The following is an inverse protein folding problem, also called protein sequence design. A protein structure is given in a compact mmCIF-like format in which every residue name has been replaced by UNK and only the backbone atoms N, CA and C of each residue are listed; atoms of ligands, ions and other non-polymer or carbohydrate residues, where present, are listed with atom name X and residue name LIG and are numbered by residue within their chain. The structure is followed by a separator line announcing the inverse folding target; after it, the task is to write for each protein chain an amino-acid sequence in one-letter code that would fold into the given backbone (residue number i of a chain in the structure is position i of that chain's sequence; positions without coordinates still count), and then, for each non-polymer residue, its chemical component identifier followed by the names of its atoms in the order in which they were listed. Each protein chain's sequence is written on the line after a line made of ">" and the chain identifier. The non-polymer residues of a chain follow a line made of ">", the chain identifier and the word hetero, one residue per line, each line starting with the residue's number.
data_IF_614666286122
#
_entry.id   IF_614666286122
#
_cell.length_a   1.000
_cell.length_b   1.000
_cell.length_c   1.000
_cell.angle_alpha   90.00
_cell.angle_beta   90.00
_cell.angle_gamma   90.00
#
_symmetry.space_group_name_H-M   'P 1'
#
loop_
_entity.id
_entity.type
_entity.pdbx_description
1 polymer ?
#
# COMPACT_ATOMS: atom_id res chain seq x y z
N UNK A 1 17.92 73.52 32.22
CA UNK A 1 16.85 74.80 32.52
C UNK A 1 15.48 74.10 32.67
N UNK A 2 14.52 74.43 33.74
CA UNK A 2 13.08 74.77 33.55
C UNK A 2 12.63 75.58 32.99
N UNK A 3 11.35 75.86 32.09
CA UNK A 3 11.03 76.72 31.22
C UNK A 3 10.72 77.94 32.11
N UNK A 4 10.74 78.98 32.41
CA UNK A 4 10.44 79.77 33.24
C UNK A 4 9.61 80.54 33.52
N UNK A 5 8.21 79.63 33.02
CA UNK A 5 6.76 80.09 33.07
C UNK A 5 6.08 79.30 33.81
N UNK A 6 5.58 79.66 34.89
CA UNK A 6 4.34 79.56 36.11
C UNK A 6 3.13 78.83 34.84
N UNK A 7 3.13 78.63 33.75
CA UNK A 7 1.78 77.93 32.94
C UNK A 7 1.93 76.68 32.29
N UNK A 8 3.59 76.91 31.92
CA UNK A 8 4.01 75.40 31.63
C UNK A 8 4.88 74.66 31.90
N UNK A 9 4.35 73.34 32.97
CA UNK A 9 4.98 72.72 33.82
C UNK A 9 5.53 71.37 32.82
N UNK A 10 5.91 71.60 31.20
CA UNK A 10 6.31 71.07 30.32
C UNK A 10 8.20 71.30 30.39
N UNK A 11 9.07 69.95 30.15
CA UNK A 11 10.55 70.21 29.88
C UNK A 11 10.94 70.01 28.71
N UNK A 12 11.04 71.38 28.12
CA UNK A 12 11.46 70.76 26.91
C UNK A 12 13.52 71.15 26.33
N UNK A 13 13.53 70.01 25.77
CA UNK A 13 15.46 69.71 25.88
C UNK A 13 15.63 70.24 24.26
N UNK A 14 15.95 71.23 23.79
CA UNK A 14 16.36 71.57 22.45
C UNK A 14 15.21 71.75 21.58
N UNK A 15 13.67 72.12 22.53
CA UNK A 15 12.80 72.47 21.80
C UNK A 15 11.93 73.49 22.53
N UNK A 16 11.45 74.64 21.95
CA UNK A 16 10.81 75.64 22.66
C UNK A 16 9.07 75.56 23.10
N UNK A 17 8.93 74.33 22.07
CA UNK A 17 7.36 74.27 21.93
C UNK A 17 7.09 72.40 22.39
N UNK A 18 7.09 72.47 24.02
CA UNK A 18 7.31 70.91 24.19
C UNK A 18 6.14 70.26 24.19
N UNK A 19 5.41 69.47 23.39
CA UNK A 19 4.43 68.52 23.13
C UNK A 19 4.25 67.74 24.30
N UNK A 20 4.62 67.21 24.90
CA UNK A 20 4.60 66.16 25.82
C UNK A 20 5.29 66.89 26.86
N UNK A 21 5.38 66.10 28.63
CA UNK A 21 5.83 66.55 29.73
C UNK A 21 7.27 66.43 29.98
N UNK A 22 7.90 65.60 28.94
CA UNK A 22 9.31 65.92 29.02
C UNK A 22 9.42 65.52 26.93
N UNK A 23 9.84 66.42 26.36
CA UNK A 23 10.07 66.64 24.99
C UNK A 23 11.77 66.66 24.68
N UNK A 24 12.26 66.18 24.02
CA UNK A 24 13.59 65.88 23.86
C UNK A 24 13.47 65.66 21.94
N UNK A 25 14.42 66.66 21.91
CA UNK A 25 14.38 67.26 20.02
C UNK A 25 16.29 67.18 20.04
N UNK A 26 16.74 65.35 20.64
CA UNK A 26 18.29 64.83 20.46
C UNK A 26 18.23 63.24 21.29
N UNK A 27 19.49 63.29 21.41
CA UNK A 27 19.89 61.99 21.86
C UNK A 27 19.28 61.87 23.24
N UNK A 28 18.82 60.96 24.00
CA UNK A 28 18.76 60.74 25.11
C UNK A 28 19.88 60.13 25.67
N UNK A 29 20.52 59.37 26.75
CA UNK A 29 21.62 58.86 27.28
C UNK A 29 21.44 58.51 28.97
N UNK A 30 20.24 57.03 28.88
CA UNK A 30 20.34 56.74 29.98
C UNK A 30 20.88 55.44 30.69
N UNK A 31 20.79 55.44 31.90
CA UNK A 31 21.48 54.09 32.37
C UNK A 31 20.21 53.20 32.61
N UNK A 32 18.97 53.82 32.78
CA UNK A 32 17.99 52.90 32.84
C UNK A 32 16.88 53.38 32.64
N UNK A 33 15.88 52.95 31.70
CA UNK A 33 14.35 53.23 31.74
C UNK A 33 13.39 52.18 32.00
N UNK A 34 11.97 52.97 32.59
CA UNK A 34 11.23 52.34 32.81
C UNK A 34 9.92 52.60 32.77
N UNK A 35 9.29 52.09 31.69
CA UNK A 35 7.76 52.44 31.07
C UNK A 35 6.71 51.48 31.79
N UNK A 36 5.99 52.54 32.63
CA UNK A 36 4.91 51.66 33.00
C UNK A 36 3.65 52.11 32.49
N UNK A 37 2.77 52.06 31.87
CA UNK A 37 1.62 53.00 31.84
C UNK A 37 0.82 51.39 32.19
N UNK A 38 -0.33 51.35 33.16
CA UNK A 38 -1.29 50.73 33.52
C UNK A 38 -2.53 51.26 33.35
N UNK A 39 -3.40 50.43 32.36
CA UNK A 39 -4.78 50.62 32.45
C UNK A 39 -5.95 50.13 33.32
N UNK A 40 -6.71 50.40 33.99
CA UNK A 40 -7.52 49.57 35.04
C UNK A 40 -8.16 48.24 33.91
N UNK A 41 -8.74 47.23 34.42
CA UNK A 41 -9.46 46.04 34.26
C UNK A 41 -11.45 46.86 33.96
N UNK A 42 -11.31 46.64 33.42
CA UNK A 42 -12.89 46.72 32.79
C UNK A 42 -13.10 48.33 32.48
N UNK A 43 -12.03 48.68 31.70
CA UNK A 43 -12.01 50.48 31.18
C UNK A 43 -13.08 50.45 30.01
N UNK A 44 -13.80 51.48 30.07
CA UNK A 44 -14.76 51.03 28.13
C UNK A 44 -13.78 52.20 27.56
N UNK A 45 -12.99 51.64 26.74
CA UNK A 45 -13.24 52.64 25.38
C UNK A 45 -13.92 52.95 24.24
N UNK A 46 -14.15 54.27 23.84
CA UNK A 46 -15.43 54.91 23.13
C UNK A 46 -14.59 53.72 21.52
N UNK A 47 -13.69 53.86 21.33
CA UNK A 47 -13.03 53.24 20.15
C UNK A 47 -12.21 52.29 19.85
N UNK A 48 -11.68 51.36 19.10
CA UNK A 48 -10.25 50.69 19.27
C UNK A 48 -9.02 51.70 19.14
N UNK A 49 -9.40 52.32 18.63
CA UNK A 49 -7.93 53.60 18.24
C UNK A 49 -7.89 54.39 19.50
N UNK A 50 -8.55 54.85 20.41
CA UNK A 50 -8.17 55.13 21.78
C UNK A 50 -8.14 53.98 22.20
N UNK A 51 -8.33 52.72 22.65
CA UNK A 51 -7.80 51.85 23.06
C UNK A 51 -6.44 51.44 22.97
N UNK A 52 -5.87 51.31 21.64
CA UNK A 52 -4.27 51.70 20.98
C UNK A 52 -3.93 52.17 21.57
N UNK A 53 -4.18 53.76 21.46
CA UNK A 53 -3.34 55.16 22.29
C UNK A 53 -3.20 54.81 23.54
N UNK A 54 -4.00 54.62 24.12
CA UNK A 54 -4.31 54.65 25.84
C UNK A 54 -3.60 53.42 26.44
N UNK A 55 -3.51 51.96 25.69
CA UNK A 55 -2.76 51.07 26.20
C UNK A 55 -1.37 51.16 25.58
N UNK A 56 -0.94 51.73 24.82
CA UNK A 56 0.35 51.57 24.71
C UNK A 56 1.61 52.39 25.63
N UNK A 57 2.35 51.42 25.96
CA UNK A 57 3.15 51.45 26.62
C UNK A 57 5.11 52.27 26.16
N UNK A 58 5.13 51.59 24.89
CA UNK A 58 6.41 52.13 24.34
C UNK A 58 6.19 51.94 22.99
N UNK A 59 6.37 52.96 22.20
CA UNK A 59 6.43 53.22 20.86
C UNK A 59 7.82 54.03 20.02
N UNK A 60 8.48 53.09 19.01
CA UNK A 60 9.70 53.99 18.87
C UNK A 60 9.57 53.61 17.37
N UNK A 61 10.28 54.65 16.36
CA UNK A 61 11.03 54.97 15.04
C UNK A 61 9.68 55.49 14.63
N UNK A 62 9.11 55.11 12.99
CA UNK A 62 8.23 56.20 12.02
C UNK A 62 7.08 56.18 12.31
N UNK A 63 6.17 56.95 12.12
CA UNK A 63 4.87 56.96 12.43
C UNK A 63 4.27 55.90 11.77
N UNK A 64 3.76 54.46 11.71
CA UNK A 64 3.18 53.65 10.15
C UNK A 64 1.70 53.76 10.23
N UNK A 65 0.75 54.44 10.82
CA UNK A 65 -0.31 54.63 10.99
C UNK A 65 -0.95 56.07 11.78
N UNK A 66 -1.05 56.91 11.05
CA UNK A 66 -1.24 58.23 11.34
C UNK A 66 -2.43 58.19 12.72
N UNK A 67 -3.61 57.43 11.99
CA UNK A 67 -4.64 57.42 12.96
C UNK A 67 -4.83 56.81 14.16
N UNK A 68 -3.56 55.74 14.83
CA UNK A 68 -3.34 55.56 15.99
C UNK A 68 -2.17 55.61 16.56
N UNK A 69 -1.38 56.66 16.13
CA UNK A 69 -0.21 56.77 16.26
C UNK A 69 0.81 55.81 16.64
N UNK A 70 0.42 54.74 15.44
CA UNK A 70 1.26 53.68 15.91
C UNK A 70 2.36 53.78 15.43
N UNK A 71 3.48 53.25 15.68
CA UNK A 71 5.14 53.16 15.01
C UNK A 71 5.31 51.71 14.74
N UNK A 72 7.04 52.13 13.96
CA UNK A 72 7.55 50.73 13.69
C UNK A 72 7.54 49.82 14.93
N UNK A 73 7.99 50.11 15.71
CA UNK A 73 7.78 49.11 17.42
C UNK A 73 6.74 49.56 17.87
N UNK A 74 6.07 48.75 18.46
CA UNK A 74 5.23 49.00 19.80
C UNK A 74 4.92 47.64 20.74
N UNK A 75 4.77 48.55 21.85
CA UNK A 75 4.58 47.40 23.28
C UNK A 75 3.01 48.24 23.65
N UNK A 76 1.99 47.06 23.55
CA UNK A 76 0.84 47.34 24.26
C UNK A 76 0.15 46.48 25.33
N UNK A 77 0.33 47.51 26.72
CA UNK A 77 -0.66 46.67 28.21
C UNK A 77 -2.07 46.84 27.99
N UNK A 78 -2.90 45.41 27.40
CA UNK A 78 -4.38 46.18 27.16
C UNK A 78 -5.17 44.99 28.25
N UNK A 79 -5.91 46.17 28.67
CA UNK A 79 -6.61 45.65 30.09
C UNK A 79 -7.84 44.80 29.39
N UNK A 80 -8.58 44.32 30.40
CA UNK A 80 -9.82 43.49 30.11
C UNK A 80 -10.89 44.41 29.53
N UNK A 81 -11.49 44.45 28.78
CA UNK A 81 -12.88 45.22 28.75
C UNK A 81 -14.30 44.38 27.77
N UNK A 82 -15.58 44.92 27.59
CA UNK A 82 -16.43 44.42 27.10
C UNK A 82 -16.21 43.61 25.30
N UNK A 83 -15.20 43.71 24.98
CA UNK A 83 -14.95 43.37 23.99
C UNK A 83 -13.97 42.12 23.56
N UNK A 84 -12.94 42.65 24.77
CA UNK A 84 -11.89 41.68 25.03
C UNK A 84 -11.86 41.45 26.56
N UNK A 85 -12.53 40.03 26.68
CA UNK A 85 -12.80 39.77 28.25
C UNK A 85 -11.45 39.60 28.86
N UNK A 86 -10.29 39.21 28.30
CA UNK A 86 -9.20 38.57 28.88
C UNK A 86 -7.91 40.18 29.04
N UNK A 87 -7.06 40.48 29.73
CA UNK A 87 -6.14 41.40 29.24
C UNK A 87 -5.10 40.82 28.52
N UNK A 88 -4.74 41.40 27.55
CA UNK A 88 -3.54 40.92 26.96
C UNK A 88 -2.41 41.76 26.62
N UNK A 89 -1.55 41.26 26.05
CA UNK A 89 0.03 41.90 26.01
C UNK A 89 0.49 41.64 24.79
N UNK A 90 0.18 43.23 23.80
CA UNK A 90 0.87 42.85 22.28
C UNK A 90 2.33 43.68 21.80
N UNK A 91 2.45 42.77 21.05
CA UNK A 91 4.44 43.36 21.04
C UNK A 91 3.97 43.33 19.17
N UNK A 92 4.49 44.24 18.79
CA UNK A 92 4.69 44.51 17.45
C UNK A 92 5.42 45.22 16.31
N UNK A 93 6.09 44.64 16.12
CA UNK A 93 7.76 45.04 14.73
C UNK A 93 6.77 45.55 13.43
N UNK A 94 6.46 46.74 12.83
CA UNK A 94 6.02 47.07 11.22
C UNK A 94 7.31 47.67 10.51
N UNK A 95 7.10 47.69 9.32
CA UNK A 95 7.83 48.24 8.35
C UNK A 95 6.83 49.71 8.06
N UNK A 96 7.74 50.57 7.45
CA UNK A 96 7.49 51.86 7.04
C UNK A 96 6.01 51.71 5.82
N UNK A 97 6.48 50.85 5.10
CA UNK A 97 5.32 50.46 3.56
C UNK A 97 4.30 49.18 4.15
N UNK A 98 4.64 48.18 4.83
CA UNK A 98 3.89 47.39 5.68
C UNK A 98 3.69 46.85 6.87
N UNK A 99 2.29 47.00 7.29
CA UNK A 99 1.51 46.79 8.83
C UNK A 99 1.91 45.45 9.40
N UNK A 100 2.39 45.73 10.70
CA UNK A 100 2.59 44.13 11.38
C UNK A 100 3.45 43.01 10.90
N UNK A 101 4.98 42.93 10.79
CA UNK A 101 5.34 41.85 10.67
C UNK A 101 5.67 40.81 11.16
N UNK A 102 5.80 41.09 12.31
CA UNK A 102 5.92 40.43 13.99
C UNK A 102 5.29 40.81 14.84
N UNK A 103 4.43 39.90 15.05
CA UNK A 103 3.31 40.26 16.06
C UNK A 103 3.41 39.32 17.26
N UNK A 104 3.83 39.70 18.32
CA UNK A 104 3.07 38.52 19.35
C UNK A 104 2.35 39.32 20.44
N UNK A 105 1.39 38.02 20.56
CA UNK A 105 0.08 38.19 21.64
C UNK A 105 -0.20 37.39 22.35
N UNK A 106 -0.69 37.43 23.51
CA UNK A 106 -0.95 36.84 24.83
C UNK A 106 -1.86 37.24 25.70
N UNK A 107 -2.91 36.26 25.66
CA UNK A 107 -3.81 36.62 26.72
C UNK A 107 -4.05 35.80 28.36
N UNK A 108 -4.32 36.59 29.02
CA UNK A 108 -4.30 35.79 30.13
C UNK A 108 -5.11 35.35 30.54
N UNK A 109 -4.79 33.64 31.18
CA UNK A 109 -5.74 32.53 31.02
C UNK A 109 -6.21 32.16 30.02
N UNK A 110 -6.02 32.23 28.60
CA UNK A 110 -6.18 32.58 27.28
C UNK A 110 -4.76 31.99 26.23
N UNK A 111 -5.39 32.30 25.05
CA UNK A 111 -4.25 31.62 23.70
C UNK A 111 -3.17 32.56 23.80
N UNK A 112 -2.08 32.67 23.02
CA UNK A 112 -0.99 33.20 22.62
C UNK A 112 -0.21 32.76 21.48
N UNK A 113 0.72 33.56 20.58
CA UNK A 113 1.47 33.42 19.80
C UNK A 113 2.16 34.31 19.37
N UNK A 114 3.34 33.57 18.27
CA UNK A 114 3.78 34.35 17.71
C UNK A 114 3.52 34.21 16.08
N UNK A 115 3.46 35.47 15.11
CA UNK A 115 2.51 35.10 13.74
C UNK A 115 3.69 36.49 13.19
N UNK A 116 3.97 36.26 12.08
CA UNK A 116 4.84 36.35 10.63
C UNK A 116 3.70 37.17 9.60
N UNK A 117 3.59 37.85 9.08
CA UNK A 117 3.09 38.76 8.13
C UNK A 117 4.22 38.83 6.82
N UNK A 118 3.67 38.66 5.31
CA UNK A 118 4.12 39.34 4.30
C UNK A 118 3.53 40.51 4.55
N UNK A 119 4.31 41.04 2.94
CA UNK A 119 3.77 43.01 2.78
C UNK A 119 2.20 42.75 2.79
N UNK A 120 1.45 41.63 1.81
CA UNK A 120 -0.23 42.12 1.99
C UNK A 120 -1.20 41.61 2.96
N UNK A 121 -0.43 41.45 4.29
CA UNK A 121 -0.80 41.16 5.36
C UNK A 121 -1.26 39.56 5.08
N UNK A 122 -0.49 38.81 4.26
CA UNK A 122 -1.36 37.38 4.58
C UNK A 122 0.18 36.55 5.69
N UNK A 123 -0.39 36.03 5.96
CA UNK A 123 0.13 35.04 7.36
C UNK A 123 1.59 33.88 6.68
N UNK A 124 2.77 34.31 7.00
CA UNK A 124 3.95 33.13 6.42
C UNK A 124 3.79 32.22 7.37
N UNK A 125 3.88 32.26 8.72
CA UNK A 125 4.30 31.79 9.61
C UNK A 125 3.94 31.72 11.23
N UNK A 126 3.15 30.70 11.77
CA UNK A 126 2.40 30.95 13.73
C UNK A 126 2.73 29.69 13.92
N UNK A 127 3.04 30.45 15.38
CA UNK A 127 3.14 29.43 16.15
C UNK A 127 2.21 30.12 17.40
N UNK A 128 1.32 29.39 17.68
CA UNK A 128 0.24 29.50 18.46
C UNK A 128 -0.56 28.70 19.44
N UNK A 129 -0.52 28.41 20.60
CA UNK A 129 -1.58 28.44 21.29
C UNK A 129 -3.24 28.66 21.72
N UNK A 130 -4.25 27.92 21.54
CA UNK A 130 -5.41 28.49 20.86
C UNK A 130 -6.21 28.87 22.42
N UNK A 131 -5.96 28.60 23.84
CA UNK A 131 -6.49 28.36 25.02
C UNK A 131 -7.39 27.49 25.17
N UNK A 132 -7.29 26.61 24.47
CA UNK A 132 -8.05 25.07 24.73
C UNK A 132 -6.46 23.94 25.13
N UNK A 133 -5.37 24.26 24.94
CA UNK A 133 -4.18 23.22 25.47
C UNK A 133 -3.96 22.91 24.10
N UNK A 134 -4.31 23.41 22.89
CA UNK A 134 -3.85 23.12 21.79
C UNK A 134 -2.76 23.50 21.12
N UNK A 135 -1.45 23.47 21.01
CA UNK A 135 -0.70 24.25 20.17
C UNK A 135 -0.30 24.11 18.88
N UNK A 136 -0.34 25.03 17.69
CA UNK A 136 -0.14 25.03 16.56
C UNK A 136 1.29 25.49 15.79
N UNK A 137 1.84 25.04 14.58
CA UNK A 137 2.74 25.47 14.21
C UNK A 137 2.44 25.46 12.48
N UNK A 138 1.70 26.44 12.04
CA UNK A 138 1.65 26.79 10.90
C UNK A 138 2.09 27.47 9.91
N UNK A 139 2.84 27.13 8.39
CA UNK A 139 3.19 27.76 7.35
C UNK A 139 1.87 27.95 6.22
N UNK A 140 1.47 29.51 6.87
CA UNK A 140 0.25 29.86 6.02
C UNK A 140 0.41 30.04 4.34
N UNK A 141 1.25 29.50 3.60
CA UNK A 141 0.95 29.56 2.08
C UNK A 141 1.38 28.30 1.40
N UNK A 142 0.76 28.13 -0.10
CA UNK A 142 0.49 27.05 -0.47
C UNK A 142 1.70 26.23 -0.64
N UNK A 143 2.88 27.04 -1.13
CA UNK A 143 4.25 26.09 -1.31
C UNK A 143 4.83 26.70 -0.35
N UNK A 144 4.72 26.48 1.27
CA UNK A 144 5.21 26.44 2.24
C UNK A 144 6.10 25.22 2.19
N UNK A 145 7.47 25.32 2.44
CA UNK A 145 8.50 24.40 3.17
C UNK A 145 8.75 24.06 4.53
N UNK A 146 9.16 22.88 5.10
CA UNK A 146 9.86 22.84 6.57
C UNK A 146 11.06 21.97 5.82
N UNK A 147 12.21 22.51 6.27
CA UNK A 147 13.42 22.09 5.72
C UNK A 147 14.50 21.76 7.43
N UNK A 148 14.55 20.42 7.61
CA UNK A 148 15.66 20.38 9.03
C UNK A 148 16.65 19.86 8.41
N UNK A 149 17.74 21.08 8.69
CA UNK A 149 19.17 20.96 7.74
C UNK A 149 19.48 21.82 7.65
N UNK A 150 20.72 21.81 6.77
CA UNK A 150 21.45 23.06 5.70
C UNK A 150 20.57 23.84 4.66
N UNK A 151 19.99 24.76 4.75
CA UNK A 151 19.82 25.80 3.66
C UNK A 151 20.23 25.31 2.27
N UNK A 152 21.53 25.06 2.39
CA UNK A 152 22.11 25.59 0.77
C UNK A 152 22.20 24.59 -0.15
N UNK A 153 21.92 23.55 -0.10
CA UNK A 153 21.47 22.59 -0.79
C UNK A 153 20.63 22.01 -1.71
N UNK A 154 19.43 22.65 -0.76
CA UNK A 154 18.05 22.56 -1.75
C UNK A 154 17.76 22.72 -2.99
N UNK A 155 17.45 21.13 -3.70
CA UNK A 155 17.46 21.50 -5.30
C UNK A 155 15.73 21.87 -5.28
N UNK A 156 15.80 22.81 -6.02
CA UNK A 156 14.19 22.92 -6.48
C UNK A 156 13.42 22.29 -6.86
N UNK A 157 14.36 21.28 -7.72
CA UNK A 157 13.51 19.89 -8.58
C UNK A 157 12.84 18.89 -7.60
N UNK A 158 13.16 19.39 -6.41
CA UNK A 158 12.44 18.14 -5.47
C UNK A 158 11.16 18.77 -4.47
N UNK A 159 10.13 17.87 -5.56
CA UNK A 159 8.71 18.94 -5.10
C UNK A 159 8.30 18.37 -3.67
N UNK A 160 8.87 18.31 -2.55
CA UNK A 160 8.45 17.36 -1.23
C UNK A 160 8.30 18.97 -0.90
N UNK A 161 7.08 19.17 0.45
CA UNK A 161 7.00 20.15 1.47
C UNK A 161 7.87 19.88 2.81
N UNK A 162 8.08 18.91 2.89
CA UNK A 162 9.00 18.45 4.47
C UNK A 162 10.34 18.01 3.44
N UNK A 163 11.31 18.34 4.05
CA UNK A 163 12.66 17.99 3.84
C UNK A 163 13.67 17.61 5.65
N UNK A 164 14.22 16.52 5.88
CA UNK A 164 15.37 16.50 6.50
C UNK A 164 16.82 15.98 5.69
N UNK A 165 17.40 17.03 6.07
CA UNK A 165 19.32 16.62 5.07
C UNK A 165 19.86 16.10 6.02
N UNK A 166 20.62 14.98 5.79
CA UNK A 166 21.63 14.32 6.32
C UNK A 166 21.21 13.65 7.83
N UNK A 167 20.11 13.13 8.26
CA UNK A 167 19.04 13.31 9.11
C UNK A 167 18.00 11.94 8.97
N UNK A 168 17.76 11.05 9.82
CA UNK A 168 16.69 10.49 9.94
C UNK A 168 15.24 11.29 10.66
N UNK A 169 14.09 11.13 10.07
CA UNK A 169 12.93 11.42 10.75
C UNK A 169 12.27 10.45 11.06
N UNK A 170 11.70 10.07 12.43
CA UNK A 170 10.63 9.21 13.21
C UNK A 170 9.37 10.28 12.78
N UNK A 171 8.38 9.91 12.69
CA UNK A 171 6.79 9.91 13.03
C UNK A 171 6.30 9.10 13.69
N UNK A 172 5.77 9.33 14.80
CA UNK A 172 4.95 8.68 15.73
C UNK A 172 3.89 8.59 14.92
N UNK A 173 2.55 8.02 14.89
CA UNK A 173 1.51 7.80 14.35
C UNK A 173 1.35 7.79 12.65
N UNK A 174 0.07 8.45 12.49
CA UNK A 174 -0.68 8.06 10.81
C UNK A 174 -0.02 9.41 10.29
N UNK A 175 0.80 9.56 8.98
CA UNK A 175 0.50 10.70 8.29
C UNK A 175 -0.76 10.63 7.12
N UNK A 176 -1.18 11.37 7.27
CA UNK A 176 -3.01 11.19 5.91
C UNK A 176 -2.05 12.48 5.03
N UNK A 177 -1.82 11.61 3.74
CA UNK A 177 -1.32 12.24 2.73
C UNK A 177 -2.51 11.49 1.56
N UNK A 178 -2.24 12.61 0.42
CA UNK A 178 -2.81 12.12 -1.09
C UNK A 178 -2.20 11.04 -2.00
N UNK A 179 -0.89 11.08 -1.57
CA UNK A 179 -0.22 9.68 -1.91
C UNK A 179 0.58 8.98 -0.87
N UNK A 180 0.27 7.99 -0.61
CA UNK A 180 0.77 6.99 0.48
C UNK A 180 0.42 7.27 1.52
N UNK A 181 0.01 5.97 2.59
CA UNK A 181 -0.82 6.02 4.23
C UNK A 181 0.31 5.44 4.87
N UNK A 182 0.75 6.15 5.64
CA UNK A 182 1.61 5.33 6.34
C UNK A 182 0.91 5.42 8.23
N UNK A 183 0.32 3.97 8.60
CA UNK A 183 -0.28 4.52 9.84
C UNK A 183 0.83 3.54 11.27
N UNK A 184 0.20 3.63 12.39
CA UNK A 184 0.61 2.64 13.30
C UNK A 184 0.23 1.06 13.17
N UNK A 185 0.81 0.40 13.75
CA UNK A 185 0.38 -0.97 14.52
C UNK A 185 -0.93 -1.46 15.19
N UNK A 186 -1.73 -1.81 15.34
CA UNK A 186 -2.77 -2.11 16.56
C UNK A 186 -2.20 -3.24 17.67
N UNK A 187 -2.61 -3.18 18.45
CA UNK A 187 -1.97 -4.34 19.45
C UNK A 187 -2.87 -5.51 19.28
N UNK A 188 -2.53 -6.99 19.58
CA UNK A 188 -3.68 -7.93 19.05
C UNK A 188 -4.66 -8.26 20.56
N UNK A 189 -6.11 -8.48 20.19
CA UNK A 189 -7.02 -8.46 21.02
C UNK A 189 -7.62 -7.33 20.95
N UNK A 190 -6.99 -6.04 19.37
CA UNK A 190 -8.25 -5.07 19.11
C UNK A 190 -9.33 -5.39 18.94
N UNK A 191 -10.42 -4.30 18.89
CA UNK A 191 -12.12 -4.92 18.61
C UNK A 191 -12.24 -4.12 17.47
N UNK A 192 -12.70 -3.97 16.37
CA UNK A 192 -13.33 -3.18 15.21
C UNK A 192 -15.10 -3.04 15.85
N UNK A 193 -15.50 -1.89 14.59
CA UNK A 193 -16.99 -2.02 14.75
C UNK A 193 -17.06 -2.33 13.03
N UNK A 194 -18.33 -2.39 12.93
CA UNK A 194 -18.61 -3.07 11.34
C UNK A 194 -17.85 -1.97 10.32
N UNK A 195 -17.05 -2.60 9.48
CA UNK A 195 -16.75 -1.75 8.35
C UNK A 195 -15.53 -0.80 8.44
N UNK A 196 -14.83 -0.46 10.07
CA UNK A 196 -13.65 0.35 10.02
C UNK A 196 -12.18 -0.29 9.97
N UNK A 197 -12.36 -1.87 9.77
CA UNK A 197 -11.08 -2.45 10.19
C UNK A 197 -10.58 -2.57 9.21
N UNK A 198 -10.28 -2.63 7.69
CA UNK A 198 -9.26 -1.70 6.78
C UNK A 198 -8.53 -1.03 7.29
N UNK A 199 -9.50 0.30 7.53
CA UNK A 199 -8.66 1.23 7.41
C UNK A 199 -7.70 2.01 8.66
N UNK A 200 -8.24 0.78 9.89
CA UNK A 200 -7.36 0.84 10.76
C UNK A 200 -6.03 0.22 11.31
N UNK A 201 -6.47 -0.77 9.72
CA UNK A 201 -5.17 -1.94 10.13
C UNK A 201 -4.37 -1.31 8.53
N UNK A 202 -4.29 -0.27 7.93
CA UNK A 202 -3.65 -0.38 6.57
C UNK A 202 -2.01 0.69 7.19
N UNK A 203 -1.39 -0.93 7.46
CA UNK A 203 -0.02 -0.37 7.58
C UNK A 203 0.59 0.75 6.23
N UNK A 204 0.52 0.17 5.44
CA UNK A 204 1.06 1.29 4.07
C UNK A 204 -0.04 1.07 2.98
N UNK A 205 -0.64 2.07 2.31
CA UNK A 205 -1.25 1.92 1.20
C UNK A 205 -0.74 3.24 0.14
N UNK A 206 -1.06 2.96 -0.97
CA UNK A 206 -0.14 3.70 -2.28
C UNK A 206 -1.17 3.41 -3.62
N UNK A 207 -1.25 4.55 -4.58
CA UNK A 207 -1.91 4.62 -5.78
C UNK A 207 -3.16 5.55 -5.43
N UNK A 208 -3.89 5.50 -6.66
CA UNK A 208 -5.43 5.77 -6.94
C UNK A 208 -5.81 5.57 -5.60
N UNK A 209 -7.51 6.33 -4.78
CA UNK A 209 -7.93 5.45 -4.06
C UNK A 209 -8.85 4.67 -5.15
N UNK A 210 -9.22 3.85 -4.06
CA UNK A 210 -9.99 2.55 -4.49
C UNK A 210 -11.39 2.45 -2.86
N UNK A 211 -12.30 2.06 -3.98
CA UNK A 211 -13.02 1.41 -2.75
C UNK A 211 -14.52 3.33 -2.39
N UNK A 212 -15.22 2.93 -2.32
CA UNK A 212 -16.58 3.87 -1.60
C UNK A 212 -17.04 3.30 -0.69
N UNK A 213 -17.14 3.71 0.88
CA UNK A 213 -18.02 3.37 1.75
C UNK A 213 -16.97 3.00 3.20
N UNK A 214 -17.47 3.36 3.99
CA UNK A 214 -16.69 2.98 5.67
C UNK A 214 -15.69 1.99 5.29
N UNK A 215 -14.13 1.44 5.69
CA UNK A 215 -13.21 0.88 5.44
C UNK A 215 -12.53 0.90 4.55
N UNK A 216 -12.92 2.55 3.63
CA UNK A 216 -11.74 2.30 2.30
C UNK A 216 -11.47 3.48 2.04
N UNK A 217 -11.60 4.78 3.22
CA UNK A 217 -11.51 5.54 3.67
C UNK A 217 -9.68 5.89 3.21
N UNK A 218 -8.81 5.33 3.63
CA UNK A 218 -7.55 5.42 3.59
C UNK A 218 -7.07 3.67 2.20
N UNK A 219 -7.75 3.16 2.21
CA UNK A 219 -7.33 1.83 0.90
C UNK A 219 -6.85 2.61 -0.52
N UNK A 220 -6.13 2.29 -1.33
CA UNK A 220 -5.73 2.46 -2.61
C UNK A 220 -5.30 1.39 -3.19
N UNK A 221 -4.32 1.57 -4.06
CA UNK A 221 -3.88 0.59 -5.28
C UNK A 221 -3.39 -0.71 -5.05
N UNK A 222 -2.32 -0.32 -3.93
CA UNK A 222 -1.35 -1.21 -3.22
C UNK A 222 -1.01 -0.93 -1.63
N UNK A 223 -2.08 -2.15 -1.33
CA UNK A 223 -2.33 -1.88 0.28
C UNK A 223 -1.34 -3.29 0.81
N UNK A 224 -0.92 -2.85 2.41
CA UNK A 224 -0.37 -3.89 3.07
C UNK A 224 -1.39 -3.49 4.45
N UNK A 225 -2.13 -4.44 4.86
CA UNK A 225 -2.86 -4.62 6.00
C UNK A 225 -2.21 -5.13 6.92
N UNK A 226 -2.31 -4.82 8.04
CA UNK A 226 -1.57 -6.13 9.44
C UNK A 226 -2.54 -5.50 10.58
N UNK A 227 -3.47 -6.91 10.11
CA UNK A 227 -4.73 -7.23 10.98
C UNK A 227 -3.99 -8.11 12.34
N UNK A 228 -4.62 -7.35 13.51
CA UNK A 228 -4.59 -8.06 14.95
C UNK A 228 -5.18 -8.79 14.88
N UNK A 229 -5.52 -9.93 15.70
CA UNK A 229 -5.89 -11.15 16.36
C UNK A 229 -7.26 -9.75 17.07
N UNK A 230 -8.27 -10.25 16.63
CA UNK A 230 -9.26 -9.63 16.94
C UNK A 230 -11.38 -10.43 17.04
N UNK A 231 -12.37 -9.62 17.47
CA UNK A 231 -13.58 -9.98 17.03
C UNK A 231 -13.67 -10.39 15.98
N UNK A 232 -13.57 -9.90 15.24
CA UNK A 232 -13.41 -10.49 13.20
C UNK A 232 -12.73 -11.77 12.61
N UNK A 233 -11.60 -12.26 13.34
CA UNK A 233 -10.64 -13.05 13.41
C UNK A 233 -9.93 -13.40 14.23
N UNK A 234 -9.88 -14.60 14.81
CA UNK A 234 -9.01 -14.84 16.59
C UNK A 234 -7.54 -15.07 15.93
N UNK A 235 -7.20 -15.34 14.80
CA UNK A 235 -6.01 -15.57 14.49
C UNK A 235 -5.35 -13.62 13.90
N UNK A 236 -4.31 -13.26 13.91
CA UNK A 236 -3.68 -12.15 13.52
C UNK A 236 -3.35 -12.42 11.86
N UNK A 237 -3.30 -11.57 10.80
CA UNK A 237 -3.26 -11.67 9.58
C UNK A 237 -2.84 -10.57 9.04
N UNK A 238 -1.43 -10.80 8.32
CA UNK A 238 -0.93 -10.01 6.96
C UNK A 238 -1.14 -10.18 5.90
N UNK A 239 -1.96 -9.06 4.80
CA UNK A 239 -2.34 -8.88 3.43
C UNK A 239 -1.73 -7.97 2.66
N UNK A 240 -0.89 -8.56 1.68
CA UNK A 240 -0.42 -8.02 0.43
C UNK A 240 -1.62 -7.35 -0.90
N UNK A 241 -2.10 -6.35 -0.84
CA UNK A 241 -3.16 -6.66 -2.08
C UNK A 241 -2.74 -5.39 -3.16
N UNK A 242 -2.84 -5.97 -4.79
CA UNK A 242 -2.31 -4.97 -6.00
C UNK A 242 -3.68 -5.43 -6.29
N UNK A 243 -4.85 -4.08 -6.55
CA UNK A 243 -6.17 -3.81 -7.00
C UNK A 243 -5.31 -2.87 -8.29
N UNK A 244 -6.81 -2.77 -9.43
CA UNK A 244 -6.23 -2.02 -10.58
C UNK A 244 -7.69 -1.04 -10.20
N UNK A 245 -7.73 -0.17 -10.96
CA UNK A 245 -8.19 0.97 -11.05
C UNK A 245 -10.11 0.85 -10.86
N UNK A 246 -10.63 -1.00 -11.57
CA UNK A 246 -11.71 -0.65 -11.31
C UNK A 246 -12.06 -1.64 -10.27
N UNK A 247 -11.22 -1.02 -9.09
CA UNK A 247 -11.52 -2.11 -7.34
C UNK A 247 -11.66 -3.22 -7.98
N UNK A 248 -10.86 -4.22 -8.89
CA UNK A 248 -10.73 -5.41 -8.62
C UNK A 248 -9.11 -5.74 -8.29
N UNK A 249 -9.38 -6.94 -7.02
CA UNK A 249 -8.30 -7.64 -7.00
C UNK A 249 -6.87 -8.24 -7.86
N UNK A 250 -6.15 -7.76 -8.12
CA UNK A 250 -5.10 -8.54 -9.35
C UNK A 250 -4.19 -9.78 -8.71
N UNK A 251 -3.92 -9.21 -7.63
CA UNK A 251 -2.58 -9.99 -6.90
C UNK A 251 -2.99 -9.85 -4.96
N UNK A 252 -3.28 -11.14 -4.69
CA UNK A 252 -3.48 -11.18 -3.31
C UNK A 252 -2.64 -12.25 -2.50
N UNK A 253 -1.83 -11.56 -1.63
CA UNK A 253 -1.28 -12.71 -0.62
C UNK A 253 -1.78 -12.17 0.95
N UNK A 254 -2.01 -13.48 1.40
CA UNK A 254 -2.17 -13.62 2.95
C UNK A 254 -1.85 -14.56 3.28
N UNK A 255 -1.69 -14.27 4.88
CA UNK A 255 -0.99 -15.08 5.85
C UNK A 255 -1.58 -15.28 7.20
N UNK A 256 -1.72 -16.19 7.85
CA UNK A 256 -2.37 -16.37 9.40
C UNK A 256 -1.20 -16.61 10.42
N UNK A 257 -1.30 -16.00 11.36
CA UNK A 257 -0.23 -16.38 12.43
C UNK A 257 -0.67 -18.06 12.77
N UNK A 258 0.32 -19.16 12.44
CA UNK A 258 0.14 -20.42 12.79
C UNK A 258 -1.83 -21.18 12.14
N UNK A 259 -1.68 -20.32 10.91
CA UNK A 259 -2.68 -21.07 9.18
C UNK A 259 -2.07 -20.86 8.04
N UNK A 260 -3.67 -20.80 7.48
CA UNK A 260 -2.94 -20.61 5.73
C UNK A 260 -2.04 -19.42 5.48
N UNK A 261 -1.63 -19.96 4.48
CA UNK A 261 -0.71 -19.50 3.56
C UNK A 261 -0.94 -19.51 2.22
N UNK A 262 -1.54 -18.01 1.41
CA UNK A 262 -1.89 -17.51 0.17
C UNK A 262 -1.35 -16.61 -0.82
N UNK A 263 -1.20 -16.98 -1.98
CA UNK A 263 -0.45 -16.13 -3.44
C UNK A 263 -1.50 -16.54 -4.38
N UNK A 264 -2.38 -15.47 -4.55
CA UNK A 264 -3.83 -15.40 -5.69
C UNK A 264 -3.22 -14.40 -6.75
N UNK A 265 -3.50 -14.71 -7.86
CA UNK A 265 -3.89 -14.21 -9.01
C UNK A 265 -4.58 -13.99 -9.32
N UNK A 266 -5.53 -12.66 -10.10
CA UNK A 266 -7.02 -12.97 -10.59
C UNK A 266 -7.36 -12.67 -11.71
N UNK A 267 -7.74 -12.51 -12.54
CA UNK A 267 -7.98 -12.27 -14.08
C UNK A 267 -9.15 -10.80 -13.65
N UNK A 268 -9.76 -10.11 -15.13
CA UNK A 268 -10.71 -8.67 -14.67
C UNK A 268 -12.00 -9.14 -14.68
N UNK A 269 -11.97 -10.42 -14.70
CA UNK A 269 -13.37 -10.55 -14.10
C UNK A 269 -13.26 -11.61 -12.60
N UNK A 270 -12.86 -11.04 -11.69
CA UNK A 270 -12.69 -11.98 -10.36
C UNK A 270 -12.17 -13.12 -10.11
N UNK A 271 -11.64 -13.96 -11.48
CA UNK A 271 -11.88 -15.69 -11.38
C UNK A 271 -10.35 -15.52 -11.51
N UNK A 272 -10.17 -16.45 -10.17
CA UNK A 272 -8.76 -17.01 -9.45
C UNK A 272 -8.35 -17.76 -11.35
N UNK A 273 -7.06 -17.02 -10.98
CA UNK A 273 -6.12 -17.96 -12.56
C UNK A 273 -4.59 -18.76 -11.74
N UNK A 274 -4.03 -18.08 -11.14
CA UNK A 274 -3.26 -18.96 -9.96
C UNK A 274 -3.14 -18.91 -8.80
N UNK A 275 -3.36 -19.81 -8.23
CA UNK A 275 -2.86 -20.43 -6.53
C UNK A 275 -1.80 -21.75 -5.92
N UNK A 276 -1.16 -20.48 -5.29
CA UNK A 276 0.15 -21.27 -4.68
C UNK A 276 -0.95 -21.38 -2.77
N UNK A 277 -1.19 -22.20 -2.14
CA UNK A 277 -1.88 -22.40 -0.93
C UNK A 277 -1.56 -23.48 -0.28
N UNK A 278 -1.24 -22.72 1.13
CA UNK A 278 -0.86 -24.06 2.42
C UNK A 278 -2.20 -24.02 2.89
N UNK A 279 -2.19 -24.75 3.81
CA UNK A 279 -3.84 -25.03 4.92
C UNK A 279 -3.34 -24.96 6.24
N UNK A 280 -2.12 -24.68 6.61
CA UNK A 280 -1.87 -24.37 7.66
C UNK A 280 -1.58 -25.96 8.58
N UNK A 281 -1.25 -26.69 8.22
CA UNK A 281 -1.06 -28.19 7.95
C UNK A 281 -0.10 -29.02 6.96
N UNK A 282 1.18 -28.06 6.81
CA UNK A 282 1.79 -28.29 5.44
C UNK A 282 1.46 -28.56 4.11
N UNK A 283 0.25 -28.97 3.67
CA UNK A 283 -0.39 -29.52 2.61
C UNK A 283 -0.41 -28.46 1.86
N UNK A 284 1.18 -27.96 0.79
CA UNK A 284 1.12 -27.13 -0.07
C UNK A 284 0.56 -27.82 -1.90
N UNK A 285 -0.48 -26.45 -2.20
CA UNK A 285 -0.64 -26.88 -3.63
C UNK A 285 -0.41 -25.62 -4.47
N UNK A 286 -0.32 -26.13 -5.60
CA UNK A 286 -0.38 -25.00 -6.76
C UNK A 286 -1.60 -25.32 -7.56
N UNK A 287 -2.23 -24.41 -7.94
CA UNK A 287 -3.39 -24.73 -8.80
C UNK A 287 -3.33 -23.37 -10.19
N UNK A 288 -3.59 -23.77 -11.24
CA UNK A 288 -3.89 -22.89 -12.59
C UNK A 288 -5.22 -23.52 -12.51
N UNK A 289 -6.14 -22.19 -12.44
CA UNK A 289 -6.99 -22.64 -12.01
C UNK A 289 -8.76 -22.57 -13.55
N UNK A 290 -8.02 -22.15 -14.32
CA UNK A 290 -9.13 -21.69 -15.63
C UNK A 290 -8.48 -23.19 -16.64
N UNK A 291 -9.53 -24.24 -17.24
CA UNK A 291 -9.24 -25.31 -18.03
C UNK A 291 -8.48 -24.93 -19.04
N UNK A 292 -8.46 -23.79 -19.66
CA UNK A 292 -7.48 -23.55 -20.35
C UNK A 292 -5.95 -23.32 -20.11
N UNK A 293 -5.52 -23.46 -18.93
CA UNK A 293 -4.42 -23.29 -18.16
C UNK A 293 -3.16 -23.83 -18.92
N UNK A 294 -1.99 -23.29 -18.69
CA UNK A 294 -0.53 -23.86 -19.61
C UNK A 294 0.27 -23.80 -18.66
N UNK A 295 0.98 -25.86 -18.52
CA UNK A 295 1.80 -25.22 -17.27
C UNK A 295 3.16 -25.39 -18.44
N UNK A 296 4.35 -25.04 -19.24
CA UNK A 296 5.01 -25.43 -19.72
C UNK A 296 6.60 -25.66 -18.69
N UNK A 297 7.58 -26.34 -19.23
CA UNK A 297 9.01 -27.25 -18.15
C UNK A 297 9.26 -27.19 -19.62
N UNK A 298 10.69 -26.03 -19.63
CA UNK A 298 11.60 -26.54 -20.77
C UNK A 298 10.80 -25.80 -21.91
N UNK A 299 10.07 -25.41 -21.86
CA UNK A 299 9.26 -24.97 -23.39
C UNK A 299 8.45 -23.65 -23.13
N UNK A 300 7.58 -23.16 -24.33
CA UNK A 300 6.97 -22.13 -23.88
C UNK A 300 5.70 -22.52 -24.89
N UNK A 301 5.38 -23.76 -26.00
CA UNK A 301 4.54 -24.23 -26.19
C UNK A 301 3.80 -25.31 -25.63
N UNK A 302 2.29 -24.87 -25.85
CA UNK A 302 1.15 -25.74 -25.29
C UNK A 302 1.09 -26.49 -26.61
N UNK A 303 1.51 -26.95 -27.37
CA UNK A 303 0.98 -27.47 -28.83
C UNK A 303 1.74 -28.05 -29.33
N UNK A 304 1.48 -29.63 -30.16
CA UNK A 304 2.53 -30.42 -31.01
C UNK A 304 1.15 -30.74 -31.84
N UNK A 305 1.80 -30.37 -32.86
CA UNK A 305 0.75 -30.34 -34.27
C UNK A 305 -0.65 -30.05 -33.99
N UNK A 306 -1.54 -30.10 -34.00
CA UNK A 306 -2.84 -29.89 -33.76
C UNK A 306 -3.66 -29.97 -32.16
N UNK A 307 -3.19 -30.60 -31.52
CA UNK A 307 -3.39 -31.17 -30.47
C UNK A 307 -2.46 -29.60 -29.18
N UNK A 308 -3.75 -29.85 -28.18
CA UNK A 308 -3.24 -28.98 -26.73
C UNK A 308 -3.23 -29.74 -25.62
N UNK A 309 -2.05 -29.43 -25.16
CA UNK A 309 -1.56 -29.69 -23.91
C UNK A 309 -1.72 -28.90 -22.37
N UNK A 310 -2.13 -29.06 -21.74
CA UNK A 310 -2.59 -28.45 -20.15
C UNK A 310 -0.79 -28.80 -19.47
N UNK A 311 0.22 -30.00 -19.29
CA UNK A 311 0.81 -29.35 -19.20
C UNK A 311 1.63 -30.66 -20.02
N UNK A 312 2.80 -29.65 -21.24
CA UNK A 312 4.49 -29.95 -21.41
C UNK A 312 5.77 -29.92 -21.23
N UNK A 313 6.57 -31.02 -21.11
CA UNK A 313 7.56 -30.94 -20.60
C UNK A 313 8.57 -31.16 -21.73
N UNK A 314 9.68 -30.14 -22.25
CA UNK A 314 10.52 -30.28 -22.93
C UNK A 314 11.70 -31.00 -22.19
N UNK A 315 12.14 -32.27 -21.80
CA UNK A 315 12.26 -33.23 -20.84
C UNK A 315 12.33 -34.85 -20.25
N UNK A 316 13.42 -35.32 -19.39
CA UNK A 316 12.48 -36.20 -18.82
C UNK A 316 11.57 -35.39 -17.57
N UNK A 317 10.77 -36.82 -17.23
CA UNK A 317 9.50 -36.41 -16.02
C UNK A 317 10.03 -37.88 -15.06
N UNK A 318 10.07 -37.81 -14.31
CA UNK A 318 10.07 -39.20 -13.11
C UNK A 318 9.24 -39.25 -11.99
N UNK A 319 8.77 -40.24 -11.96
CA UNK A 319 7.34 -40.15 -10.58
C UNK A 319 7.86 -41.77 -10.83
N UNK A 320 6.70 -41.90 -9.08
CA UNK A 320 7.08 -42.73 -8.55
C UNK A 320 5.77 -44.00 -9.35
N UNK A 321 4.39 -43.60 -9.48
CA UNK A 321 3.14 -43.67 -10.14
C UNK A 321 2.51 -42.49 -10.67
N UNK A 322 1.87 -43.25 -12.14
CA UNK A 322 0.88 -42.92 -12.87
C UNK A 322 -0.43 -43.48 -12.83
N UNK A 323 -1.23 -42.73 -12.76
CA UNK A 323 -2.89 -43.34 -12.84
C UNK A 323 -2.88 -42.35 -14.38
N UNK A 324 -3.30 -43.25 -15.60
CA UNK A 324 -4.06 -42.90 -17.05
C UNK A 324 -5.19 -43.92 -16.79
N UNK A 325 -6.30 -42.58 -17.28
CA UNK A 325 -7.69 -43.22 -17.51
C UNK A 325 -8.04 -43.11 -19.17
N UNK A 326 -7.62 -44.51 -19.67
CA UNK A 326 -7.76 -44.91 -20.98
C UNK A 326 -8.78 -46.40 -21.05
N UNK A 327 -9.05 -46.78 -22.78
CA UNK A 327 -10.11 -47.96 -22.77
C UNK A 327 -9.13 -49.64 -22.41
N UNK A 328 -10.03 -50.46 -22.37
CA UNK A 328 -9.34 -51.60 -22.26
C UNK A 328 -9.23 -52.19 -23.29
N UNK A 329 -8.21 -53.50 -23.12
CA UNK A 329 -8.74 -54.44 -24.72
C UNK A 329 -9.52 -55.67 -24.30
N UNK A 330 -10.04 -56.15 -23.25
CA UNK A 330 -11.26 -57.17 -23.34
C UNK A 330 -11.78 -57.68 -24.27
N UNK A 331 -12.00 -56.95 -25.10
CA UNK A 331 -13.18 -57.32 -26.40
C UNK A 331 -12.80 -58.36 -27.11
N UNK A 332 -10.96 -58.99 -26.90
CA UNK A 332 -10.50 -60.10 -27.23
C UNK A 332 -11.16 -61.39 -27.24
N UNK A 333 -11.75 -61.44 -25.88
CA UNK A 333 -12.26 -62.55 -25.02
C UNK A 333 -13.67 -62.81 -25.91
N UNK A 334 -13.98 -61.86 -26.47
CA UNK A 334 -15.81 -61.53 -26.93
C UNK A 334 -15.76 -62.90 -27.97
N UNK A 335 -17.13 -63.41 -28.32
CA UNK A 335 -17.41 -64.78 -29.32
C UNK A 335 -17.55 -64.01 -30.65
N UNK A 336 -17.61 -62.76 -30.86
CA UNK A 336 -17.52 -61.92 -32.17
C UNK A 336 -16.20 -61.55 -32.58
N UNK A 337 -15.33 -61.63 -31.33
CA UNK A 337 -13.29 -61.34 -31.77
C UNK A 337 -12.73 -61.74 -32.73
N UNK A 338 -12.67 -61.48 -34.22
CA UNK A 338 -12.08 -62.13 -35.03
C UNK A 338 -10.54 -62.52 -34.70
N UNK A 339 -10.04 -64.00 -34.00
CA UNK A 339 -8.56 -63.73 -33.65
C UNK A 339 -7.97 -64.15 -35.29
N UNK A 340 -6.83 -63.31 -35.61
CA UNK A 340 -6.46 -63.36 -37.23
C UNK A 340 -5.53 -64.59 -36.55
N UNK A 341 -5.31 -65.75 -37.85
CA UNK A 341 -4.57 -66.45 -38.45
C UNK A 341 -2.74 -66.45 -37.72
N UNK A 342 -2.29 -67.44 -37.77
CA UNK A 342 -1.13 -66.91 -37.39
C UNK A 342 0.04 -66.73 -38.73
N UNK A 343 -0.99 -67.67 -39.77
CA UNK A 343 -0.49 -67.06 -40.79
C UNK A 343 -0.66 -65.60 -41.79
N UNK A 344 -1.80 -65.19 -41.34
CA UNK A 344 -2.11 -63.80 -41.89
C UNK A 344 -1.28 -62.98 -40.62
N UNK A 345 -1.03 -63.04 -39.56
CA UNK A 345 0.02 -62.16 -38.79
C UNK A 345 1.10 -62.51 -39.28
N UNK A 346 1.77 -63.54 -39.74
CA UNK A 346 3.11 -63.56 -39.88
C UNK A 346 3.68 -62.73 -41.61
N UNK A 347 2.29 -63.46 -42.70
CA UNK A 347 2.13 -62.28 -43.75
C UNK A 347 2.06 -60.91 -43.40
N UNK A 348 1.14 -60.47 -42.56
CA UNK A 348 1.28 -58.99 -42.57
C UNK A 348 2.90 -58.37 -41.15
N UNK A 349 3.47 -58.94 -41.04
CA UNK A 349 5.08 -58.84 -39.88
C UNK A 349 5.96 -58.87 -41.46
N UNK A 350 5.62 -59.68 -42.34
CA UNK A 350 6.76 -59.86 -43.75
C UNK A 350 6.27 -58.51 -44.36
N UNK A 351 5.40 -58.06 -44.78
CA UNK A 351 4.98 -56.69 -45.23
C UNK A 351 4.86 -55.36 -44.81
N UNK A 352 4.86 -55.53 -43.70
CA UNK A 352 4.91 -54.25 -42.89
C UNK A 352 5.54 -54.15 -42.01
N UNK A 353 6.79 -55.25 -41.51
CA UNK A 353 7.57 -55.05 -39.87
C UNK A 353 7.14 -55.08 -39.03
N UNK A 354 5.91 -54.47 -38.57
CA UNK A 354 5.36 -54.83 -37.45
C UNK A 354 4.06 -55.58 -36.95
N UNK A 355 3.73 -55.98 -35.81
CA UNK A 355 2.55 -56.64 -35.35
C UNK A 355 0.66 -56.19 -35.97
N UNK A 356 -0.10 -56.37 -36.23
CA UNK A 356 -1.14 -56.23 -36.59
C UNK A 356 -1.89 -55.12 -35.49
N UNK A 357 -2.50 -53.82 -35.60
CA UNK A 357 -2.89 -53.09 -35.18
C UNK A 357 -1.58 -52.17 -34.26
N UNK A 358 -0.36 -52.36 -34.39
CA UNK A 358 0.75 -51.33 -33.61
C UNK A 358 1.44 -50.57 -34.79
N UNK A 359 1.15 -49.51 -34.07
CA UNK A 359 2.37 -48.78 -35.00
C UNK A 359 3.21 -48.74 -35.63
N UNK A 360 3.98 -48.53 -37.03
CA UNK A 360 5.28 -48.87 -37.30
C UNK A 360 6.86 -47.75 -36.30
N UNK A 361 7.76 -48.34 -36.50
CA UNK A 361 8.68 -47.63 -35.32
C UNK A 361 9.20 -46.20 -35.95
N UNK A 362 8.95 -45.85 -37.29
CA UNK A 362 8.96 -44.92 -37.49
C UNK A 362 7.66 -43.63 -37.25
N UNK A 363 6.68 -44.02 -37.32
CA UNK A 363 5.17 -43.26 -36.81
C UNK A 363 5.65 -42.99 -35.96
N UNK A 364 6.14 -44.06 -34.68
CA UNK A 364 6.36 -43.38 -33.17
C UNK A 364 7.59 -42.23 -33.57
N UNK A 365 8.60 -42.56 -33.73
CA UNK A 365 9.78 -41.61 -33.92
C UNK A 365 8.98 -40.35 -34.17
N UNK A 366 8.16 -40.44 -35.40
CA UNK A 366 7.79 -38.80 -36.00
C UNK A 366 6.44 -38.20 -35.03
N UNK A 367 5.91 -39.11 -34.74
CA UNK A 367 4.32 -38.75 -34.24
C UNK A 367 4.75 -38.77 -32.59
N UNK A 368 5.20 -39.35 -32.00
CA UNK A 368 5.28 -39.77 -30.70
C UNK A 368 4.09 -40.68 -30.45
N UNK A 369 3.41 -41.25 -29.09
CA UNK A 369 2.77 -42.04 -28.49
C UNK A 369 2.45 -41.72 -27.37
N UNK A 370 0.74 -42.13 -27.18
CA UNK A 370 -0.18 -41.74 -25.69
C UNK A 370 0.20 -43.07 -24.92
N UNK A 371 0.71 -43.17 -24.08
CA UNK A 371 0.98 -44.23 -22.99
C UNK A 371 -0.02 -45.08 -22.78
N UNK A 372 -1.41 -44.14 -22.59
CA UNK A 372 -2.51 -44.97 -22.37
C UNK A 372 -3.05 -46.29 -23.57
N UNK A 373 -2.15 -45.73 -24.94
CA UNK A 373 -2.94 -46.08 -26.52
C UNK A 373 -2.14 -47.39 -26.09
N UNK A 374 -0.92 -47.17 -26.01
CA UNK A 374 0.51 -48.32 -26.11
C UNK A 374 -0.06 -49.58 -25.33
N UNK A 375 -0.09 -49.08 -23.61
CA UNK A 375 -0.52 -49.61 -23.26
C UNK A 375 -1.53 -50.70 -23.04
N UNK A 376 -2.78 -50.22 -24.06
CA UNK A 376 -3.94 -50.75 -24.23
C UNK A 376 -3.49 -51.68 -25.53
N UNK A 377 -2.89 -51.70 -26.71
CA UNK A 377 -2.48 -52.22 -27.83
C UNK A 377 -1.64 -53.36 -27.24
N UNK A 378 -0.49 -53.30 -26.05
CA UNK A 378 -0.08 -54.19 -25.49
C UNK A 378 -0.58 -55.15 -24.96
N UNK A 379 -1.68 -54.96 -24.47
CA UNK A 379 -2.96 -55.57 -23.63
C UNK A 379 -3.40 -56.59 -24.67
N UNK A 380 -3.95 -55.86 -25.68
CA UNK A 380 -4.60 -57.02 -26.62
C UNK A 380 -3.96 -57.95 -27.32
N UNK A 381 -1.91 -57.78 -27.70
CA UNK A 381 -1.36 -58.52 -27.99
C UNK A 381 -0.87 -59.37 -26.98
N UNK A 382 -1.07 -59.39 -25.99
CA UNK A 382 -0.75 -60.53 -24.60
C UNK A 382 -2.15 -61.45 -24.52
N UNK A 383 -3.39 -60.86 -25.01
CA UNK A 383 -4.71 -61.69 -24.93
C UNK A 383 -4.49 -62.96 -26.21
N UNK A 384 -4.44 -62.19 -27.60
CA UNK A 384 -4.29 -62.70 -28.69
C UNK A 384 -3.37 -63.49 -28.55
N UNK A 385 -1.99 -63.66 -27.51
CA UNK A 385 -0.91 -64.47 -27.28
C UNK A 385 -1.90 -65.90 -26.89
N UNK A 386 -2.55 -65.02 -25.71
CA UNK A 386 -2.93 -66.07 -24.80
C UNK A 386 -4.02 -67.16 -25.64
N UNK A 387 -5.17 -66.47 -26.30
CA UNK A 387 -5.34 -67.51 -27.10
C UNK A 387 -4.75 -68.62 -27.93
N UNK A 388 -3.72 -67.93 -28.61
CA UNK A 388 -3.06 -69.14 -29.60
C UNK A 388 -2.23 -70.13 -29.18
N UNK A 389 -1.42 -70.09 -27.33
CA UNK A 389 -1.01 -71.12 -26.83
C UNK A 389 -2.00 -71.81 -26.22
N UNK A 390 -3.37 -71.26 -25.75
CA UNK A 390 -5.09 -72.32 -25.34
C UNK A 390 -4.94 -72.92 -27.03
N UNK A 391 -5.29 -72.82 -27.57
CA UNK A 391 -5.05 -73.23 -29.01
C UNK A 391 -3.98 -74.08 -29.20
N UNK A 392 -2.88 -73.88 -29.26
CA UNK A 392 -2.00 -75.04 -29.95
C UNK A 392 -1.78 -75.81 -28.55
N UNK A 393 -1.86 -75.11 -27.50
CA UNK A 393 -2.04 -76.70 -26.03
C UNK A 393 -3.13 -77.45 -26.74
N UNK A 394 -4.54 -77.15 -27.03
CA UNK A 394 -5.45 -78.25 -27.40
C UNK A 394 -4.49 -79.08 -28.70
N UNK A 395 -3.95 -78.12 -29.92
CA UNK A 395 -3.15 -78.78 -30.46
C UNK A 395 -2.30 -80.57 -30.12
N UNK A 396 -1.42 -80.40 -29.27
CA UNK A 396 -0.62 -80.61 -28.56
C UNK A 396 -0.94 -82.29 -27.80
N UNK A 397 -2.26 -81.95 -27.17
CA UNK A 397 -2.62 -82.72 -26.42
C UNK A 397 -3.55 -83.54 -27.29
N UNK A 398 -4.12 -83.38 -28.65
CA UNK A 398 -4.85 -84.34 -29.20
C UNK A 398 -3.88 -85.28 -30.28
N UNK A 399 -2.32 -84.25 -30.69
CA UNK A 399 -1.51 -84.85 -31.29
C UNK A 399 -0.71 -85.85 -30.15
N UNK A 400 -0.55 -85.91 -28.89
CA UNK A 400 -0.43 -87.06 -27.81
C UNK A 400 -1.17 -87.94 -27.79
N UNK A 401 -2.46 -87.81 -28.10
CA UNK A 401 -3.47 -88.72 -27.88
C UNK A 401 -3.52 -89.76 -28.71
N UNK A 402 -3.21 -89.53 -30.73
CA UNK A 402 -3.02 -89.58 -31.56
C UNK A 402 -1.73 -90.90 -31.55
N UNK A 403 -0.61 -89.85 -31.23
CA UNK A 403 0.28 -91.05 -30.59
C UNK A 403 0.53 -92.21 -29.99
N UNK A 404 -0.15 -92.19 -28.91
CA UNK A 404 -0.17 -93.10 -28.01
C UNK A 404 -1.53 -93.96 -28.85
N UNK A 405 -2.61 -93.75 -29.40
CA UNK A 405 -3.16 -95.07 -30.17
C UNK A 405 -2.28 -95.73 -31.09
N UNK A 406 -1.40 -94.62 -31.28
CA UNK A 406 -0.56 -95.04 -32.70
C UNK A 406 0.41 -96.40 -32.22
N UNK A 407 1.08 -95.88 -31.19
CA UNK A 407 2.14 -96.98 -30.36
C UNK A 407 1.22 -97.97 -29.85
N UNK A 408 -0.19 -98.26 -29.35
CA UNK A 408 -0.27 -99.02 -29.18
C UNK A 408 -0.79 -99.85 -30.64
N UNK A 409 -0.94 -99.25 -31.30
CA UNK A 409 -1.28 -100.39 -32.69
C UNK A 409 -0.08 -101.07 -33.40
N UNK A 410 1.03 -100.57 -32.94
CA UNK A 410 2.39 -101.03 -33.47
C UNK A 410 2.53 -102.13 -32.60
N UNK A 411 2.40 -102.16 -31.25
CA UNK A 411 2.65 -103.33 -30.07
C UNK A 411 1.73 -104.41 -30.35
N UNK A 412 0.62 -104.63 -31.06
CA UNK A 412 -0.09 -105.49 -31.37
C UNK A 412 0.34 -106.39 -32.91
#
# INVERSE_FOLDING_TARGET
>A
MPNASTSNTNVGIGTNNPEYKLDVNGDIRAQKASFSKSVPNGTNFSTTNEEIIETNVLSAGTIVDPLNNSKTFNFFDMPSNASRPKPSLWFSLQNRNDIARLVYSCQQDGGGGLHMNNKIQEEIFKGYEDGNNYTFLQLGKPNSKLMIGGYADYPNSIGHKLFVQDGSAKVEGAIESEKGIFTSDLPDGSSFQPGERNDLCTFFAAGSKIGSGPGYINTRMVNIFDFPASNFNPQSTIWFNIVDRGDMDRFRMYASTGGATNLIMYNRLQQEIFRVYEDGNDNVSVQLAKSNSFLGIGTTSATDGTDTFNLSVKGKMRAEEVKVYTTWADYVFNDDYKLPSLDEVENHIKEKGHLINMPSGQDIEEKGLFVGEITKMQQEKIEELTLYLIQQKKEIEELKAQMKILLEKNNK
#
